data_IF_785705696005
#
_entry.id   IF_785705696005
#
_cell.length_a   1.000
_cell.length_b   1.000
_cell.length_c   1.000
_cell.angle_alpha   90.00
_cell.angle_beta   90.00
_cell.angle_gamma   90.00
#
_symmetry.space_group_name_H-M   'P 1'
#
loop_
_entity.id
_entity.type
_entity.pdbx_description
1 polymer ?
#
# COMPACT_ATOMS: atom_id res chain seq x y z
N UNK A 1 -22.12 -1.63 6.96
CA UNK A 1 -20.37 -2.23 6.05
C UNK A 1 -19.98 -0.68 5.44
N UNK A 2 -18.86 -0.55 5.50
CA UNK A 2 -18.06 0.82 5.16
C UNK A 2 -17.00 0.01 4.39
N UNK A 3 -16.60 1.07 3.24
CA UNK A 3 -15.28 0.49 2.20
C UNK A 3 -14.35 2.17 2.73
N UNK A 4 -13.53 1.40 2.82
CA UNK A 4 -11.92 2.32 2.75
C UNK A 4 -11.18 2.64 1.62
N UNK A 5 -11.22 3.92 0.53
CA UNK A 5 -10.11 3.44 -0.44
C UNK A 5 -8.90 4.29 -0.23
N UNK A 6 -7.83 3.70 -0.09
CA UNK A 6 -6.62 3.98 0.46
C UNK A 6 -5.70 4.58 -1.25
N UNK A 7 -4.96 5.79 -1.43
CA UNK A 7 -4.46 6.19 -2.38
C UNK A 7 -2.62 5.78 -1.83
N UNK A 8 -1.28 5.72 -2.44
CA UNK A 8 0.04 5.98 -2.04
C UNK A 8 0.03 7.79 -2.19
N UNK A 9 -0.02 8.49 -1.22
CA UNK A 9 0.40 9.70 -2.35
C UNK A 9 2.03 10.09 -2.88
N UNK A 10 2.26 10.56 -3.66
CA UNK A 10 3.76 10.55 -4.36
C UNK A 10 4.37 9.25 -4.30
N UNK A 11 3.87 8.44 -4.79
CA UNK A 11 4.51 6.91 -4.28
C UNK A 11 5.08 6.90 -5.65
N UNK A 12 4.62 7.34 -7.25
CA UNK A 12 5.87 7.60 -8.49
C UNK A 12 6.82 8.14 -8.16
N UNK A 13 6.82 9.48 -7.21
CA UNK A 13 8.29 10.17 -7.05
C UNK A 13 9.02 9.30 -6.09
N UNK A 14 8.49 7.70 -5.47
CA UNK A 14 9.64 7.11 -4.67
C UNK A 14 10.26 6.50 -6.00
N UNK A 15 9.16 5.48 -6.65
CA UNK A 15 10.05 4.84 -7.60
C UNK A 15 10.81 5.77 -8.68
N UNK A 16 10.28 7.04 -8.54
CA UNK A 16 11.59 7.54 -9.78
C UNK A 16 12.94 7.94 -9.07
N UNK A 17 12.66 8.51 -7.92
CA UNK A 17 13.69 8.86 -7.18
C UNK A 17 14.85 7.40 -6.58
N UNK A 18 14.40 6.28 -5.96
CA UNK A 18 14.70 5.32 -5.22
C UNK A 18 14.54 3.76 -6.56
N UNK A 19 14.09 3.83 -7.36
CA UNK A 19 13.93 3.06 -8.30
C UNK A 19 12.64 2.39 -7.54
N UNK A 20 12.06 0.95 -8.49
CA UNK A 20 11.10 0.40 -8.74
C UNK A 20 11.23 -0.67 -7.38
N UNK A 21 12.43 -1.46 -7.21
CA UNK A 21 12.90 -2.60 -6.06
C UNK A 21 12.69 -1.72 -4.58
N UNK A 22 12.68 -0.69 -4.44
CA UNK A 22 12.68 0.20 -3.25
C UNK A 22 11.19 0.58 -3.39
N UNK A 23 10.56 1.02 -4.51
CA UNK A 23 9.09 1.42 -4.57
C UNK A 23 8.02 -0.26 -3.97
N UNK A 24 8.67 -1.23 -4.21
CA UNK A 24 8.03 -2.80 -3.60
C UNK A 24 8.23 -2.93 -2.67
N UNK A 25 9.44 -2.61 -1.91
CA UNK A 25 9.60 -2.78 -0.18
C UNK A 25 9.09 -1.90 0.43
N UNK A 26 8.87 -0.67 -0.55
CA UNK A 26 7.82 0.71 0.28
C UNK A 26 6.43 0.23 0.23
N UNK A 27 5.79 -0.49 -0.89
CA UNK A 27 4.71 -1.25 -0.63
C UNK A 27 4.04 -2.07 0.50
N UNK A 28 5.42 -2.85 0.29
CA UNK A 28 5.11 -3.81 1.10
C UNK A 28 4.80 -3.72 2.25
N UNK A 29 6.04 -2.75 2.90
CA UNK A 29 6.14 -2.29 4.02
C UNK A 29 4.36 -1.55 4.81
N UNK A 30 4.37 -0.74 3.91
CA UNK A 30 2.97 -0.17 3.79
C UNK A 30 1.70 -1.19 4.10
N UNK A 31 1.76 -2.08 3.53
CA UNK A 31 0.48 -2.99 3.33
C UNK A 31 0.45 -3.90 4.27
N UNK A 32 2.02 -4.26 5.33
CA UNK A 32 1.96 -4.97 6.54
C UNK A 32 1.58 -4.22 7.76
N UNK A 33 1.90 -2.93 7.49
CA UNK A 33 1.79 -1.92 8.41
C UNK A 33 -0.10 -1.36 8.80
N UNK A 34 -0.77 -1.32 7.37
CA UNK A 34 -2.20 -1.86 7.22
C UNK A 34 -3.06 -2.92 7.89
N UNK A 35 -2.27 -4.19 7.29
CA UNK A 35 -3.08 -5.43 8.21
C UNK A 35 -2.65 -5.38 9.76
N UNK A 36 -1.65 -4.72 10.00
CA UNK A 36 -1.90 -4.77 11.20
C UNK A 36 -2.82 -3.85 11.91
N UNK A 37 -3.29 -3.18 11.82
CA UNK A 37 -4.40 -1.99 12.19
C UNK A 37 -6.03 -2.81 11.78
N UNK A 38 -5.85 -4.01 11.04
CA UNK A 38 -7.10 -4.72 10.67
C UNK A 38 -7.68 -5.32 11.74
N UNK A 39 -9.02 -5.65 11.85
CA UNK A 39 -9.08 -7.01 12.96
C UNK A 39 -9.46 -8.34 11.87
N UNK A 40 -9.32 -9.56 12.74
CA UNK A 40 -9.61 -10.94 12.11
C UNK A 40 -11.01 -10.78 10.86
N UNK A 41 -11.58 -9.68 10.72
CA UNK A 41 -13.23 -9.99 9.71
C UNK A 41 -12.97 -9.13 8.72
N UNK A 42 -11.87 -8.21 8.93
CA UNK A 42 -11.92 -7.11 7.66
C UNK A 42 -10.85 -7.53 6.55
N UNK A 43 -11.31 -7.10 5.69
CA UNK A 43 -10.09 -7.01 4.47
C UNK A 43 -9.50 -5.99 3.86
N UNK A 44 -8.51 -6.57 3.55
CA UNK A 44 -7.43 -5.83 2.80
C UNK A 44 -6.83 -6.12 1.38
N UNK A 45 -6.99 -5.21 0.79
CA UNK A 45 -7.32 -5.68 -0.82
C UNK A 45 -6.36 -4.81 -1.51
N UNK A 46 -5.44 -5.23 -2.54
CA UNK A 46 -4.67 -3.98 -3.67
C UNK A 46 -5.39 -3.77 -4.70
N UNK A 47 -6.02 -2.60 -5.04
CA UNK A 47 -6.83 -2.25 -6.07
C UNK A 47 -6.10 -1.50 -7.07
N UNK A 48 -5.54 -2.44 -7.79
CA UNK A 48 -4.35 -1.54 -8.70
C UNK A 48 -2.97 -1.90 -8.72
N UNK A 49 -2.22 -1.22 -9.88
CA UNK A 49 -0.48 -1.50 -9.87
C UNK A 49 -0.19 -0.78 -11.75
N UNK A 50 0.91 0.04 -11.27
CA UNK A 50 1.86 -0.32 -12.51
C UNK A 50 3.08 -0.44 -11.87
#
# INVERSE_FOLDING_TARGET
MGIVYLDLDNFKKINDAYGHMFGDSALTGRSLALLSCLEEDQLLARLGGR
#
